data_IF_811180490363
#
_entry.id   IF_811180490363
#
_cell.length_a   1.000
_cell.length_b   1.000
_cell.length_c   1.000
_cell.angle_alpha   90.00
_cell.angle_beta   90.00
_cell.angle_gamma   90.00
#
_symmetry.space_group_name_H-M   'P 1'
#
loop_
_entity.id
_entity.type
_entity.pdbx_description
1 polymer ?
#
# COMPACT_ATOMS: atom_id res chain seq x y z
N UNK A 1 -5.28 6.49 -17.25
CA UNK A 1 -6.34 5.75 -16.22
C UNK A 1 -4.84 4.20 -16.33
N UNK A 2 -3.93 4.09 -15.14
CA UNK A 2 -2.56 2.90 -15.41
C UNK A 2 -3.56 1.97 -14.54
N UNK A 3 -3.32 0.61 -14.79
CA UNK A 3 -3.13 -0.75 -14.02
C UNK A 3 -2.34 -0.72 -12.99
N UNK A 4 -2.73 -1.18 -11.67
CA UNK A 4 -2.44 -1.06 -10.53
C UNK A 4 -1.15 -2.63 -10.65
N UNK A 5 -2.17 -3.61 -11.47
CA UNK A 5 -1.48 -4.63 -11.93
C UNK A 5 -1.06 -5.27 -12.99
N UNK A 6 -0.05 -6.17 -13.72
CA UNK A 6 -0.06 -6.33 -15.52
C UNK A 6 0.27 -7.86 -14.99
N UNK A 7 -0.25 -8.84 -15.59
CA UNK A 7 0.06 -10.23 -15.55
C UNK A 7 0.47 -10.82 -17.17
N UNK A 8 0.91 -11.15 -17.55
CA UNK A 8 1.29 -12.16 -18.82
C UNK A 8 0.89 -13.29 -18.46
N UNK A 9 0.19 -13.97 -19.26
CA UNK A 9 -0.70 -15.47 -19.38
C UNK A 9 -0.46 -16.06 -20.76
N UNK A 10 -0.18 -16.95 -20.96
CA UNK A 10 -0.01 -17.68 -22.28
C UNK A 10 -1.32 -17.70 -23.23
N UNK A 11 -2.66 -18.06 -22.94
CA UNK A 11 -3.42 -18.36 -23.44
C UNK A 11 -4.79 -17.05 -22.73
N UNK A 12 -5.60 -16.53 -23.14
CA UNK A 12 -6.89 -16.42 -22.85
C UNK A 12 -7.91 -17.19 -22.81
N UNK A 13 -8.48 -17.42 -21.35
CA UNK A 13 -9.31 -18.48 -20.76
C UNK A 13 -10.56 -17.83 -21.69
N UNK A 14 -11.77 -18.89 -22.38
CA UNK A 14 -12.46 -18.76 -23.30
C UNK A 14 -13.97 -19.60 -22.31
N UNK A 15 -14.77 -19.15 -22.39
CA UNK A 15 -16.13 -20.27 -22.03
C UNK A 15 -16.50 -21.36 -23.78
N UNK A 16 -16.61 -22.50 -23.67
CA UNK A 16 -17.79 -23.05 -24.58
C UNK A 16 -18.80 -22.13 -25.48
N UNK A 17 -18.60 -20.67 -25.65
CA UNK A 17 -19.11 -20.02 -26.53
C UNK A 17 -18.42 -19.03 -27.25
N UNK A 18 -17.07 -19.15 -27.06
CA UNK A 18 -16.25 -18.31 -27.36
C UNK A 18 -15.61 -16.94 -26.96
N UNK A 19 -16.42 -17.02 -25.52
CA UNK A 19 -16.82 -15.58 -24.76
C UNK A 19 -15.49 -15.31 -23.87
N UNK A 20 -14.66 -14.39 -23.16
CA UNK A 20 -13.85 -14.71 -22.20
C UNK A 20 -14.75 -15.09 -20.70
N UNK A 21 -13.72 -15.72 -20.05
CA UNK A 21 -13.86 -16.87 -19.18
C UNK A 21 -13.19 -15.65 -17.76
N UNK A 22 -13.72 -14.88 -17.01
CA UNK A 22 -13.13 -13.99 -15.87
C UNK A 22 -12.76 -14.81 -14.61
N UNK A 23 -13.29 -15.90 -14.40
CA UNK A 23 -13.39 -16.85 -13.57
C UNK A 23 -12.02 -17.32 -13.49
N UNK A 24 -11.88 -18.30 -14.87
CA UNK A 24 -11.32 -18.80 -15.10
C UNK A 24 -9.67 -17.91 -15.19
N UNK A 25 -9.83 -16.80 -15.12
CA UNK A 25 -8.22 -15.89 -14.86
C UNK A 25 -7.78 -16.49 -13.49
N UNK A 26 -6.87 -16.61 -14.26
CA UNK A 26 -4.95 -16.53 -12.63
C UNK A 26 -5.34 -15.17 -11.66
N UNK A 27 -5.72 -15.94 -10.25
CA UNK A 27 -5.04 -15.02 -9.48
C UNK A 27 -3.89 -13.74 -9.67
N UNK A 28 -3.80 -12.68 -9.18
CA UNK A 28 -2.23 -12.11 -8.96
C UNK A 28 -1.93 -12.70 -7.54
N UNK A 29 -1.55 -13.75 -7.34
CA UNK A 29 -0.53 -13.82 -6.14
C UNK A 29 0.72 -12.58 -6.03
N UNK A 30 0.22 -11.78 -4.84
CA UNK A 30 0.94 -11.11 -4.51
C UNK A 30 2.01 -12.12 -3.92
N UNK A 31 3.82 -12.21 -4.13
CA UNK A 31 4.37 -13.02 -3.34
C UNK A 31 5.43 -11.62 -2.85
N UNK A 32 4.49 -10.84 -1.64
CA UNK A 32 5.14 -10.31 -1.14
C UNK A 32 6.73 -10.70 -0.64
N UNK A 33 7.83 -10.47 -1.64
CA UNK A 33 8.93 -11.16 -1.81
C UNK A 33 10.17 -10.43 -0.92
N UNK A 34 9.01 -9.61 -0.23
CA UNK A 34 10.26 -8.80 0.76
C UNK A 34 10.48 -8.89 2.22
N UNK A 35 11.63 -9.59 2.45
CA UNK A 35 11.89 -9.68 4.27
C UNK A 35 11.20 -8.97 4.66
N UNK A 36 10.32 -9.38 5.64
CA UNK A 36 9.69 -8.39 6.58
C UNK A 36 11.06 -7.75 7.73
N UNK A 37 10.76 -6.43 7.43
CA UNK A 37 11.69 -5.16 8.11
C UNK A 37 10.55 -4.30 9.44
N UNK A 38 10.55 -5.04 10.65
CA UNK A 38 10.04 -4.50 11.81
C UNK A 38 10.38 -2.77 11.71
N UNK A 39 9.12 -1.85 12.36
CA UNK A 39 9.45 -0.53 12.59
C UNK A 39 10.31 -0.60 13.77
N UNK A 40 11.99 0.76 13.41
CA UNK A 40 12.45 1.13 14.09
C UNK A 40 12.48 2.11 15.31
N UNK A 41 11.47 2.56 15.02
CA UNK A 41 11.05 4.18 16.49
C UNK A 41 9.67 3.68 16.04
N UNK A 42 9.11 4.70 16.96
CA UNK A 42 7.74 5.02 17.50
C UNK A 42 6.75 5.55 16.46
N UNK A 43 7.66 6.79 15.51
CA UNK A 43 6.72 7.13 14.38
C UNK A 43 6.48 6.10 12.90
N UNK A 44 7.42 5.10 12.97
CA UNK A 44 7.58 4.30 12.08
C UNK A 44 6.29 3.42 12.52
N UNK A 45 6.49 2.86 13.85
CA UNK A 45 5.86 2.03 14.10
C UNK A 45 4.28 2.69 14.06
N UNK A 46 3.86 3.37 14.44
CA UNK A 46 2.28 4.56 14.41
C UNK A 46 1.94 4.56 13.04
N UNK A 47 2.89 4.50 12.11
CA UNK A 47 2.32 4.49 10.60
C UNK A 47 2.43 3.52 10.17
N UNK A 48 2.82 2.44 10.53
CA UNK A 48 2.92 0.96 10.37
C UNK A 48 1.63 0.31 10.43
N UNK A 49 0.96 0.53 11.72
CA UNK A 49 -0.18 0.21 12.33
C UNK A 49 -1.58 0.74 11.98
N UNK A 50 -1.49 1.91 11.15
CA UNK A 50 -2.41 3.20 10.42
C UNK A 50 -2.62 2.07 9.06
N UNK A 51 -1.37 1.81 8.38
CA UNK A 51 -1.45 1.09 7.33
C UNK A 51 -2.27 -0.42 7.66
N UNK A 52 -1.58 -1.05 8.34
CA UNK A 52 -2.41 -2.62 8.66
C UNK A 52 -3.93 -2.03 9.07
N UNK A 53 -4.54 -1.14 9.74
CA UNK A 53 -5.89 -0.74 10.16
C UNK A 53 -6.98 -0.04 8.47
N UNK A 54 -5.86 0.12 7.42
CA UNK A 54 -6.77 0.95 6.65
C UNK A 54 -6.65 0.15 5.76
N UNK A 55 -5.62 -0.56 5.34
CA UNK A 55 -5.43 -1.58 4.18
C UNK A 55 -6.06 -3.36 4.47
N UNK A 56 -6.21 -3.23 5.83
CA UNK A 56 -6.70 -4.46 6.52
C UNK A 56 -5.45 -5.86 6.46
N UNK A 57 -4.67 -5.65 6.17
CA UNK A 57 -3.45 -6.62 6.38
C UNK A 57 -2.94 -6.92 7.69
N UNK A 58 -2.30 -7.86 7.93
CA UNK A 58 -1.86 -8.48 9.26
C UNK A 58 0.10 -8.04 8.66
N UNK A 59 0.82 -7.48 9.88
CA UNK A 59 2.07 -7.82 9.74
C UNK A 59 2.34 -6.90 8.38
N UNK A 60 2.38 -5.86 8.03
CA UNK A 60 2.78 -4.90 7.09
C UNK A 60 4.47 -4.34 7.59
N UNK A 61 5.81 -5.15 6.04
CA UNK A 61 6.92 -4.59 6.86
C UNK A 61 7.09 -2.62 6.44
N UNK A 62 8.34 -2.24 7.66
CA UNK A 62 8.22 -0.51 6.91
C UNK A 62 8.54 -0.33 5.83
N UNK A 63 9.15 -1.00 4.60
CA UNK A 63 9.50 -0.83 3.71
C UNK A 63 8.52 -0.99 2.42
N UNK A 64 7.90 -1.81 2.84
CA UNK A 64 6.40 -2.05 1.85
C UNK A 64 5.73 -1.00 1.35
N UNK A 65 5.57 -1.00 0.11
CA UNK A 65 4.83 0.18 -0.75
C UNK A 65 3.61 0.14 -0.68
N UNK A 66 2.87 1.00 0.00
CA UNK A 66 1.62 1.44 0.32
C UNK A 66 0.35 0.94 -0.57
N UNK A 67 1.11 1.14 -2.29
CA UNK A 67 -0.17 0.88 -3.29
C UNK A 67 0.18 -0.55 -3.63
N UNK A 68 1.26 -1.17 -3.09
CA UNK A 68 1.76 -2.80 -4.00
C UNK A 68 1.22 -3.20 -3.04
N UNK A 69 0.79 -2.95 -1.05
CA UNK A 69 0.08 -3.62 -0.65
C UNK A 69 -1.21 -3.43 -0.50
N UNK A 70 -2.06 -2.81 -1.48
CA UNK A 70 -3.60 -2.65 -1.88
C UNK A 70 -3.95 -0.92 -1.52
N UNK A 71 -3.21 -0.41 -1.15
CA UNK A 71 -3.66 1.23 -1.17
C UNK A 71 -3.97 1.91 -2.30
N UNK A 72 -4.70 2.69 -2.49
CA UNK A 72 -5.36 3.37 -3.52
C UNK A 72 -6.12 4.91 -2.56
N UNK A 73 -6.49 6.12 -3.66
CA UNK A 73 -6.38 7.26 -3.12
C UNK A 73 -7.50 7.73 -2.17
N UNK A 74 -8.67 6.80 -2.24
CA UNK A 74 -8.96 6.77 -0.88
C UNK A 74 -8.66 6.36 0.39
N UNK A 75 -8.14 5.46 0.39
CA UNK A 75 -7.27 4.68 0.85
C UNK A 75 -6.07 5.73 1.61
N UNK A 76 -5.62 6.12 1.10
CA UNK A 76 -4.10 7.12 1.12
C UNK A 76 -5.11 8.76 2.01
N UNK A 77 -6.49 8.87 1.55
CA UNK A 77 -7.16 10.36 2.14
C UNK A 77 -7.44 9.54 3.56
N UNK A 78 -7.69 8.55 3.94
CA UNK A 78 -7.60 7.99 5.20
C UNK A 78 -6.78 8.06 6.35
N UNK A 79 -5.32 7.46 5.80
CA UNK A 79 -3.91 7.16 6.22
C UNK A 79 -3.98 8.86 6.42
N UNK A 80 -3.53 9.91 5.45
CA UNK A 80 -3.25 11.07 6.21
C UNK A 80 -4.34 11.68 7.43
N UNK A 81 -5.37 11.56 7.07
CA UNK A 81 -6.53 12.00 8.37
C UNK A 81 -6.20 11.08 9.75
N UNK A 82 -5.43 9.88 9.59
CA UNK A 82 -5.23 8.95 10.39
C UNK A 82 -4.17 9.38 11.61
N UNK A 83 -3.05 9.65 10.20
CA UNK A 83 -2.06 10.15 11.14
C UNK A 83 -1.83 11.72 11.68
N UNK A 84 -3.09 12.36 11.36
CA UNK A 84 -3.32 14.22 11.76
C UNK A 84 -3.63 13.93 13.30
N UNK A 85 -5.02 12.63 12.90
CA UNK A 85 -5.59 12.23 14.68
C UNK A 85 -4.33 11.88 15.51
N UNK A 86 -3.03 11.32 15.07
CA UNK A 86 -2.57 10.39 16.29
C UNK A 86 -1.26 11.71 16.44
N UNK A 87 -0.89 11.99 15.60
CA UNK A 87 0.74 13.10 15.83
C UNK A 87 0.33 14.33 16.01
N UNK A 88 -0.98 15.05 15.34
CA UNK A 88 -1.31 15.93 15.02
C UNK A 88 -0.61 16.61 14.48
N UNK A 89 0.15 15.98 13.12
CA UNK A 89 0.52 16.65 12.14
C UNK A 89 0.18 16.70 10.93
N UNK A 90 -0.67 17.27 9.98
CA UNK A 90 -1.09 17.01 8.62
C UNK A 90 -0.16 17.26 7.73
N UNK A 91 -0.04 15.65 6.85
CA UNK A 91 0.88 16.25 5.90
C UNK A 91 -0.22 15.89 4.75
N UNK A 92 1.13 16.44 3.57
CA UNK A 92 -0.06 16.88 2.27
C UNK A 92 -0.51 15.33 1.95
N UNK A 93 -1.48 14.98 1.02
CA UNK A 93 -1.69 13.86 0.75
C UNK A 93 -0.77 13.55 -0.50
N UNK A 94 0.47 14.16 -1.58
CA UNK A 94 0.94 14.15 -2.18
C UNK A 94 2.17 13.56 -1.60
N UNK A 95 2.44 13.55 -0.41
CA UNK A 95 3.52 12.83 0.14
C UNK A 95 3.53 11.46 0.24
N UNK A 96 1.83 10.53 0.57
CA UNK A 96 1.54 9.26 0.63
C UNK A 96 2.24 8.87 -0.99
N UNK A 97 2.05 9.68 -1.85
CA UNK A 97 2.20 9.28 -2.91
C UNK A 97 3.62 9.18 -3.73
N UNK A 98 4.38 10.22 -2.87
CA UNK A 98 5.99 10.35 -3.17
C UNK A 98 6.77 9.28 -2.50
N UNK A 99 6.30 9.58 -1.45
CA UNK A 99 6.84 8.94 -0.35
C UNK A 99 5.77 7.52 0.40
N UNK A 100 5.72 6.38 -0.61
CA UNK A 100 5.25 5.34 -0.65
C UNK A 100 5.16 4.44 0.70
N UNK A 101 6.24 4.58 1.64
CA UNK A 101 6.60 3.31 2.84
C UNK A 101 6.66 4.11 3.70
N UNK A 102 6.42 3.27 4.76
CA UNK A 102 6.40 3.75 6.10
C UNK A 102 7.85 4.78 6.93
N UNK A 103 8.66 3.98 6.65
CA UNK A 103 9.88 4.47 6.68
C UNK A 103 9.89 6.00 5.96
N UNK A 104 9.56 6.50 4.96
CA UNK A 104 10.10 7.38 4.23
C UNK A 104 8.74 8.38 4.35
N UNK A 105 7.99 7.92 5.22
CA UNK A 105 6.99 8.76 5.47
C UNK A 105 7.46 9.54 7.12
N UNK A 106 8.03 8.20 7.89
CA UNK A 106 8.14 8.59 9.12
C UNK A 106 9.10 9.44 8.84
N UNK A 107 9.96 9.75 8.23
CA UNK A 107 11.04 10.33 7.52
C UNK A 107 10.87 11.94 7.70
N UNK A 108 10.22 11.63 6.55
CA UNK A 108 9.78 13.42 6.18
C UNK A 108 9.14 14.19 7.15
N UNK A 109 7.88 13.60 7.92
CA UNK A 109 7.16 14.03 9.09
C UNK A 109 8.73 14.54 10.40
N UNK A 110 9.74 13.80 10.55
CA UNK A 110 10.76 14.01 11.66
C UNK A 110 11.59 15.08 10.62
N UNK A 111 12.18 15.25 9.39
CA UNK A 111 12.31 16.68 9.09
C UNK A 111 11.24 17.56 8.76
N UNK A 112 10.14 17.55 8.73
CA UNK A 112 9.01 19.09 9.10
C UNK A 112 9.30 19.59 10.60
N UNK A 113 9.30 19.10 11.58
CA UNK A 113 9.59 18.93 12.80
C UNK A 113 10.66 19.86 13.16
N UNK A 114 11.91 19.73 12.27
CA UNK A 114 12.96 20.55 12.65
C UNK A 114 13.17 21.85 12.30
#
# INVERSE_FOLDING_TARGET
MIPAYIMQIEKIPVTRNGKLDKRALPDIVQECGEEYIAPRNEMENNIVRIFEEVVGGNKISVDADFFEIGGHSLRATKVVNRIEADTGVRIPIKIIFSERTAEAIARYIEESEK
#
